data_IF_808119663312
#
_entry.id   IF_808119663312
#
_cell.length_a   1.000
_cell.length_b   1.000
_cell.length_c   1.000
_cell.angle_alpha   90.00
_cell.angle_beta   90.00
_cell.angle_gamma   90.00
#
_symmetry.space_group_name_H-M   'P 1'
#
loop_
_entity.id
_entity.type
_entity.pdbx_description
1 polymer ?
#
# COMPACT_ATOMS: atom_id res chain seq x y z
N UNK A 1 -12.73 -21.64 27.81
CA UNK A 1 -11.64 -21.40 27.96
C UNK A 1 -11.27 -20.39 26.51
N UNK A 2 -11.73 -19.37 25.66
CA UNK A 2 -10.94 -18.87 24.55
C UNK A 2 -11.31 -17.58 24.56
N UNK A 3 -9.98 -16.63 24.90
CA UNK A 3 -9.79 -15.22 24.87
C UNK A 3 -9.46 -14.88 23.47
N UNK A 4 -10.43 -14.41 22.86
CA UNK A 4 -10.26 -13.20 21.54
C UNK A 4 -9.89 -12.02 21.89
N UNK A 5 -8.28 -11.96 21.22
CA UNK A 5 -7.69 -10.74 21.01
C UNK A 5 -7.58 -10.34 19.65
N UNK A 6 -8.61 -9.18 19.60
CA UNK A 6 -8.77 -8.46 18.29
C UNK A 6 -8.25 -7.12 18.45
N UNK A 7 -6.75 -7.28 18.08
CA UNK A 7 -5.81 -6.20 17.66
C UNK A 7 -6.53 -5.11 16.56
N UNK A 8 -7.30 -4.09 16.98
CA UNK A 8 -7.76 -3.31 16.21
C UNK A 8 -6.22 -2.51 15.90
N UNK A 9 -5.57 -2.75 14.83
CA UNK A 9 -4.76 -1.58 14.18
C UNK A 9 -5.14 -0.32 13.54
N UNK A 10 -5.16 0.79 14.25
CA UNK A 10 -5.29 2.13 14.28
C UNK A 10 -4.30 2.63 13.02
N UNK A 11 -4.84 2.86 11.77
CA UNK A 11 -3.91 3.33 10.56
C UNK A 11 -4.09 4.85 10.83
N UNK A 12 -3.06 5.26 11.57
CA UNK A 12 -2.50 6.89 11.77
C UNK A 12 -1.95 7.06 10.33
N UNK A 13 -2.73 7.70 9.79
CA UNK A 13 -2.68 8.41 8.31
C UNK A 13 -0.91 9.59 8.96
N UNK A 14 -0.26 9.12 7.67
CA UNK A 14 1.04 9.95 7.66
C UNK A 14 0.75 11.64 6.92
N UNK A 15 -0.18 11.57 6.94
CA UNK A 15 -0.63 13.12 6.67
C UNK A 15 -1.14 13.96 8.26
N UNK A 16 -0.93 13.34 9.43
CA UNK A 16 -1.41 13.72 10.77
C UNK A 16 0.12 14.20 11.05
N UNK A 17 1.39 13.90 11.22
CA UNK A 17 2.56 13.79 11.22
C UNK A 17 3.21 15.05 10.61
N UNK A 18 2.30 15.90 9.48
CA UNK A 18 2.75 16.71 9.24
C UNK A 18 1.86 17.99 9.57
N UNK A 19 1.89 18.58 10.79
CA UNK A 19 1.25 19.61 11.38
C UNK A 19 2.76 20.12 11.83
N UNK A 20 2.46 21.52 10.92
CA UNK A 20 4.04 22.48 10.76
C UNK A 20 3.82 23.28 12.53
N UNK A 21 4.45 23.08 13.21
CA UNK A 21 4.89 24.65 14.57
C UNK A 21 4.11 25.39 13.63
N UNK A 22 2.71 26.09 14.04
CA UNK A 22 2.67 27.84 13.50
C UNK A 22 3.78 29.21 14.17
N UNK A 23 4.68 28.91 13.34
CA UNK A 23 5.84 29.77 13.95
C UNK A 23 5.15 31.83 13.34
N UNK A 24 4.57 31.57 13.93
CA UNK A 24 3.55 33.68 14.19
C UNK A 24 4.07 34.08 15.40
N UNK A 25 5.39 34.00 14.83
CA UNK A 25 5.99 35.43 16.22
C UNK A 25 5.63 37.28 15.51
N UNK A 26 4.71 37.49 16.72
CA UNK A 26 4.22 38.70 16.17
C UNK A 26 5.13 39.72 17.34
N UNK A 27 5.98 40.34 17.57
CA UNK A 27 6.45 40.98 18.21
C UNK A 27 5.67 41.98 18.04
N UNK A 28 5.18 42.91 18.44
CA UNK A 28 4.22 43.69 18.35
C UNK A 28 4.16 45.04 19.41
N UNK A 29 5.53 45.51 19.24
CA UNK A 29 6.07 46.58 21.00
C UNK A 29 6.56 47.78 20.29
N UNK A 30 6.15 48.30 18.92
CA UNK A 30 6.21 50.20 19.08
C UNK A 30 4.55 51.00 20.03
N UNK A 31 5.30 51.21 21.10
CA UNK A 31 4.59 52.09 22.10
C UNK A 31 5.56 53.35 22.06
N UNK A 32 4.33 54.27 21.40
CA UNK A 32 5.30 55.92 21.39
C UNK A 32 5.27 56.27 22.84
N UNK A 33 6.30 57.02 22.97
CA UNK A 33 6.66 57.70 24.17
C UNK A 33 5.60 59.35 24.05
N UNK A 34 5.30 59.43 25.29
CA UNK A 34 4.73 60.84 25.40
C UNK A 34 5.56 62.08 25.74
N UNK A 35 5.70 63.28 24.84
CA UNK A 35 6.32 64.37 25.23
C UNK A 35 6.26 65.33 26.58
N UNK A 36 7.06 65.50 27.67
CA UNK A 36 6.96 66.37 28.38
C UNK A 36 6.63 65.90 29.85
N UNK A 37 7.17 65.01 30.79
CA UNK A 37 7.26 66.11 32.14
C UNK A 37 8.48 66.21 32.36
N UNK A 38 8.60 67.53 32.89
CA UNK A 38 10.07 67.85 33.72
C UNK A 38 10.19 67.07 34.77
N UNK A 39 10.63 66.74 35.08
CA UNK A 39 11.52 65.74 36.11
C UNK A 39 12.56 66.60 36.67
N UNK A 40 12.20 67.22 38.18
CA UNK A 40 12.84 67.43 38.47
C UNK A 40 14.45 66.54 39.15
N UNK A 41 15.87 68.06 39.08
CA UNK A 41 16.72 67.86 39.12
C UNK A 41 16.81 67.61 40.87
N UNK A 42 17.32 66.31 40.89
CA UNK A 42 18.01 66.46 42.36
C UNK A 42 18.92 67.01 42.25
N UNK A 43 19.40 67.93 42.98
CA UNK A 43 20.43 68.27 43.23
C UNK A 43 22.07 67.22 43.67
N UNK A 44 22.95 67.75 42.80
CA UNK A 44 23.85 66.93 43.13
C UNK A 44 24.45 67.06 44.31
N UNK A 45 24.21 65.96 45.24
CA UNK A 45 25.50 65.50 46.29
C UNK A 45 26.29 64.74 45.75
N UNK A 46 27.05 65.08 45.18
CA UNK A 46 28.12 63.94 44.52
C UNK A 46 28.98 63.74 45.83
N UNK A 47 28.66 62.58 46.66
CA UNK A 47 29.68 62.07 47.65
C UNK A 47 30.82 61.45 46.61
N UNK A 48 31.81 61.19 46.83
CA UNK A 48 32.74 61.44 46.13
C UNK A 48 33.23 59.78 45.92
N UNK A 49 32.87 58.99 44.86
CA UNK A 49 32.98 57.62 45.18
C UNK A 49 34.46 57.33 44.86
N UNK A 50 34.85 56.16 46.65
CA UNK A 50 36.30 56.16 46.75
C UNK A 50 36.34 54.91 45.44
N UNK A 51 37.93 54.46 45.46
CA UNK A 51 38.54 54.60 44.80
C UNK A 51 37.99 52.82 44.86
N UNK A 52 38.16 52.04 46.08
CA UNK A 52 37.25 51.03 46.37
C UNK A 52 35.84 50.45 45.74
N UNK A 53 34.91 51.67 45.30
CA UNK A 53 33.69 50.90 44.31
C UNK A 53 33.55 50.80 43.11
N UNK A 54 35.02 51.97 42.72
CA UNK A 54 35.37 51.32 40.97
C UNK A 54 36.03 50.17 41.10
N UNK A 55 36.64 49.21 42.07
CA UNK A 55 37.24 48.21 41.41
C UNK A 55 36.00 47.17 42.41
N UNK A 56 34.95 47.28 42.85
CA UNK A 56 34.02 46.47 43.28
C UNK A 56 33.24 46.06 42.25
N UNK A 57 33.23 47.36 41.30
CA UNK A 57 31.54 47.39 40.07
C UNK A 57 32.90 46.52 38.67
N UNK A 58 34.01 46.36 38.61
CA UNK A 58 34.96 46.30 37.54
C UNK A 58 34.95 44.72 38.10
N UNK A 59 34.75 43.73 39.41
CA UNK A 59 34.99 43.09 39.63
C UNK A 59 33.95 42.10 39.39
N UNK A 60 32.45 42.94 40.08
CA UNK A 60 31.82 42.05 39.76
C UNK A 60 31.22 42.20 38.31
N UNK A 61 31.65 42.99 37.13
CA UNK A 61 31.46 42.85 35.73
C UNK A 61 32.39 41.58 35.04
N UNK A 62 33.38 42.30 35.67
CA UNK A 62 33.95 40.17 35.45
C UNK A 62 33.28 39.29 35.86
N UNK A 63 32.68 39.28 36.67
CA UNK A 63 31.88 38.40 37.30
C UNK A 63 30.66 37.67 36.43
N UNK A 64 29.99 38.68 36.06
CA UNK A 64 29.19 38.92 35.06
C UNK A 64 29.79 37.81 33.57
N UNK A 65 30.44 38.91 33.45
CA UNK A 65 31.05 38.22 31.76
C UNK A 65 31.36 36.75 32.00
N UNK A 66 32.39 36.59 33.02
CA UNK A 66 32.34 34.74 33.39
C UNK A 66 31.38 34.02 33.60
N UNK A 67 30.26 34.12 34.11
CA UNK A 67 28.78 33.48 34.36
C UNK A 67 28.17 33.59 32.71
N UNK A 68 28.03 34.45 32.02
CA UNK A 68 27.80 34.37 30.87
C UNK A 68 28.83 33.54 29.82
N UNK A 69 29.83 34.21 29.74
CA UNK A 69 31.07 32.97 29.02
C UNK A 69 30.58 31.32 29.19
N UNK A 70 30.32 30.81 30.59
CA UNK A 70 29.63 29.41 31.18
C UNK A 70 28.59 29.07 30.20
N UNK A 71 27.83 29.89 30.90
CA UNK A 71 26.75 30.06 30.25
C UNK A 71 26.50 29.34 28.93
N UNK A 72 26.87 29.88 27.79
CA UNK A 72 27.04 30.05 26.28
C UNK A 72 28.45 29.02 26.54
N UNK A 73 29.22 27.88 26.64
CA UNK A 73 30.29 27.03 26.94
C UNK A 73 28.68 25.72 26.98
N UNK A 74 28.22 26.23 28.22
CA UNK A 74 27.23 25.08 28.35
C UNK A 74 25.95 24.87 27.44
N UNK A 75 25.72 25.71 26.90
CA UNK A 75 24.36 26.09 25.93
C UNK A 75 25.02 25.13 24.24
N UNK A 76 26.65 25.19 24.09
CA UNK A 76 27.28 24.77 22.67
C UNK A 76 27.52 23.46 23.20
N UNK A 77 27.57 23.25 24.43
CA UNK A 77 28.03 21.52 25.09
C UNK A 77 26.54 20.81 24.79
N UNK A 78 24.98 21.60 25.18
CA UNK A 78 24.13 20.76 25.04
C UNK A 78 23.53 20.90 24.04
N UNK A 79 23.60 21.59 22.51
CA UNK A 79 23.55 21.77 21.19
C UNK A 79 24.56 20.55 20.72
N UNK A 80 25.81 20.60 21.07
CA UNK A 80 26.54 19.37 20.75
C UNK A 80 25.87 18.10 20.81
N UNK A 81 25.94 17.84 22.27
CA UNK A 81 25.08 16.60 22.23
C UNK A 81 23.76 16.27 21.59
N UNK A 82 23.21 17.36 21.44
CA UNK A 82 21.66 16.66 20.95
C UNK A 82 22.11 16.85 19.44
N UNK A 83 22.58 17.53 18.48
CA UNK A 83 22.88 17.22 17.22
C UNK A 83 23.99 15.51 17.24
N UNK A 84 24.68 15.38 17.77
CA UNK A 84 25.17 13.51 17.78
C UNK A 84 23.91 12.69 18.23
N UNK A 85 23.06 12.90 19.53
CA UNK A 85 21.82 12.22 20.09
C UNK A 85 21.01 11.76 18.20
N UNK A 86 20.56 13.10 17.50
CA UNK A 86 20.00 13.03 16.29
C UNK A 86 20.36 12.32 15.48
N UNK A 87 21.73 12.88 14.95
CA UNK A 87 21.93 11.75 14.32
C UNK A 87 22.33 10.75 14.64
N UNK A 88 22.74 10.14 15.70
CA UNK A 88 22.41 8.66 16.30
C UNK A 88 21.39 7.90 15.88
N UNK A 89 20.24 8.69 16.02
CA UNK A 89 18.86 8.28 15.70
C UNK A 89 18.27 8.55 14.17
N UNK A 90 18.98 9.38 14.09
CA UNK A 90 18.96 9.40 12.28
C UNK A 90 19.60 8.10 11.27
N UNK A 91 20.75 7.63 11.54
CA UNK A 91 21.29 6.21 11.24
C UNK A 91 20.71 5.43 11.63
N UNK A 92 19.90 5.02 12.67
CA UNK A 92 19.27 4.26 12.94
C UNK A 92 18.16 4.07 12.36
N UNK A 93 17.55 4.99 12.16
CA UNK A 93 16.05 5.22 11.19
C UNK A 93 16.25 4.69 9.84
N UNK A 94 17.13 5.06 9.00
CA UNK A 94 17.87 5.16 7.87
C UNK A 94 17.76 3.50 7.60
N UNK A 95 18.70 3.12 8.43
CA UNK A 95 19.11 1.70 8.58
C UNK A 95 18.06 0.66 8.75
N UNK A 96 17.17 0.65 9.91
CA UNK A 96 15.86 -0.13 9.54
C UNK A 96 14.78 0.35 8.59
N UNK A 97 14.64 1.44 7.83
CA UNK A 97 14.18 1.77 7.01
C UNK A 97 14.85 1.07 5.36
N UNK A 98 15.57 0.44 5.20
CA UNK A 98 16.36 0.14 4.30
C UNK A 98 16.06 -1.24 4.52
N UNK A 99 16.12 -1.74 5.70
CA UNK A 99 15.92 -3.61 5.93
C UNK A 99 14.38 -3.66 5.49
N UNK A 100 13.38 -2.57 6.26
CA UNK A 100 12.15 -2.94 5.43
C UNK A 100 11.95 -2.90 3.80
N UNK A 101 12.49 -1.53 3.57
CA UNK A 101 12.50 -2.16 2.24
C UNK A 101 12.87 -3.09 1.40
N UNK A 102 13.66 -3.67 1.66
CA UNK A 102 14.62 -5.02 1.40
C UNK A 102 13.12 -6.32 1.59
N UNK A 103 12.47 -6.24 3.01
CA UNK A 103 11.94 -7.32 3.55
C UNK A 103 10.32 -7.11 2.84
N UNK A 104 10.00 -6.00 2.26
CA UNK A 104 8.71 -5.80 1.14
C UNK A 104 9.05 -5.85 -0.28
N UNK A 105 10.29 -5.76 -0.42
CA UNK A 105 10.44 -6.45 -1.85
C UNK A 105 10.24 -7.77 -1.66
N UNK A 106 10.67 -8.52 -1.14
CA UNK A 106 10.66 -10.48 -0.62
C UNK A 106 9.31 -9.93 -0.55
N UNK A 107 8.29 -10.09 0.01
CA UNK A 107 7.11 -9.69 0.42
C UNK A 107 6.10 -9.65 -1.13
N UNK A 108 6.53 -8.44 -1.41
CA UNK A 108 6.14 -8.81 -2.95
C UNK A 108 6.23 -9.75 -4.43
N UNK A 109 7.60 -10.14 -3.85
CA UNK A 109 8.15 -10.97 -5.07
C UNK A 109 7.19 -12.29 -4.27
N UNK A 110 7.07 -12.90 -3.26
CA UNK A 110 6.14 -13.94 -2.71
C UNK A 110 4.81 -13.86 -3.18
N UNK A 111 4.22 -12.31 -3.05
CA UNK A 111 2.22 -12.45 -3.24
C UNK A 111 2.61 -12.87 -4.87
N UNK A 112 3.52 -11.92 -5.55
CA UNK A 112 3.49 -12.51 -7.11
C UNK A 112 3.44 -14.01 -7.89
N UNK A 113 4.26 -14.64 -6.69
CA UNK A 113 4.45 -16.12 -6.95
C UNK A 113 3.11 -16.37 -6.64
N UNK A 114 2.64 -16.76 -5.52
CA UNK A 114 1.39 -17.13 -4.92
C UNK A 114 -0.28 -17.05 -5.81
N UNK A 115 -0.06 -15.68 -6.45
CA UNK A 115 -1.01 -15.14 -7.11
C UNK A 115 -1.18 -16.59 -8.89
N UNK A 116 0.00 -16.45 -9.10
CA UNK A 116 0.50 -17.29 -10.57
C UNK A 116 0.20 -18.83 -10.25
N UNK A 117 0.50 -19.22 -8.83
CA UNK A 117 0.11 -20.27 -8.25
C UNK A 117 -1.24 -20.47 -8.04
N UNK A 118 -1.71 -19.76 -8.13
CA UNK A 118 -3.69 -19.85 -7.32
C UNK A 118 -4.21 -19.93 -9.31
N UNK A 119 -3.65 -18.51 -9.56
CA UNK A 119 -4.45 -19.10 -11.36
C UNK A 119 -4.15 -20.34 -11.82
N UNK A 120 -2.92 -20.80 -11.96
CA UNK A 120 -2.64 -22.07 -12.22
C UNK A 120 -3.81 -23.07 -11.64
N UNK A 121 -4.02 -23.13 -10.49
CA UNK A 121 -4.33 -24.27 -9.79
C UNK A 121 -6.19 -24.21 -9.86
N UNK A 122 -6.60 -22.34 -10.54
CA UNK A 122 -7.77 -22.17 -10.71
C UNK A 122 -7.97 -22.94 -12.31
N UNK A 123 -7.45 -22.73 -13.08
CA UNK A 123 -7.66 -23.09 -14.37
C UNK A 123 -7.43 -24.57 -14.35
N UNK A 124 -6.36 -24.81 -13.69
CA UNK A 124 -6.69 -26.66 -13.59
C UNK A 124 -7.96 -27.50 -12.78
N UNK A 125 -8.81 -26.84 -11.88
CA UNK A 125 -9.64 -26.68 -11.71
C UNK A 125 -10.91 -26.78 -12.30
N UNK A 126 -10.89 -25.32 -13.25
CA UNK A 126 -11.66 -25.37 -14.46
C UNK A 126 -11.75 -26.48 -15.54
N UNK A 127 -10.61 -26.86 -15.84
CA UNK A 127 -10.30 -28.11 -16.79
C UNK A 127 -10.85 -28.96 -16.11
N UNK A 128 -10.22 -29.99 -15.12
CA UNK A 128 -10.79 -30.77 -14.30
C UNK A 128 -12.58 -31.17 -14.00
N UNK A 129 -13.01 -29.96 -13.69
CA UNK A 129 -14.54 -29.57 -13.62
C UNK A 129 -15.51 -29.79 -15.04
N UNK A 130 -14.69 -29.51 -15.93
CA UNK A 130 -15.11 -29.58 -17.62
C UNK A 130 -14.98 -30.95 -17.79
N UNK A 131 -14.18 -31.28 -17.85
CA UNK A 131 -13.90 -32.79 -17.87
C UNK A 131 -14.48 -34.07 -17.25
N UNK A 132 -14.36 -33.61 -16.03
CA UNK A 132 -15.62 -34.28 -15.16
C UNK A 132 -17.50 -34.40 -15.66
N UNK A 133 -17.69 -33.18 -16.16
CA UNK A 133 -19.01 -33.11 -16.68
C UNK A 133 -19.04 -32.92 -17.90
N UNK A 134 -17.69 -33.37 -18.78
CA UNK A 134 -18.08 -33.17 -20.07
C UNK A 134 -19.53 -34.57 -20.98
N UNK A 135 -19.65 -35.70 -20.29
CA UNK A 135 -20.58 -36.25 -20.45
C UNK A 135 -22.11 -35.70 -19.61
N UNK A 136 -22.00 -34.63 -19.15
CA UNK A 136 -23.71 -34.57 -18.48
C UNK A 136 -23.76 -33.52 -19.54
N UNK A 137 -25.62 -33.89 -19.65
CA UNK A 137 -26.26 -33.43 -20.08
C UNK A 137 -27.45 -32.32 -19.76
N UNK A 138 -27.70 -31.34 -19.64
CA UNK A 138 -28.43 -30.16 -19.05
C UNK A 138 -29.80 -30.54 -19.99
N UNK A 139 -30.88 -31.09 -19.54
CA UNK A 139 -32.09 -30.56 -20.24
C UNK A 139 -33.10 -29.59 -19.49
N UNK A 140 -33.45 -28.69 -20.31
CA UNK A 140 -34.04 -28.08 -19.59
C UNK A 140 -35.39 -27.99 -19.84
N UNK A 141 -36.25 -27.05 -19.28
CA UNK A 141 -37.82 -27.03 -19.34
C UNK A 141 -38.51 -28.18 -19.52
N UNK A 142 -38.24 -29.44 -18.21
CA UNK A 142 -39.00 -30.28 -17.98
C UNK A 142 -40.04 -30.61 -17.21
N UNK A 143 -41.11 -30.12 -17.55
CA UNK A 143 -42.13 -30.17 -17.01
C UNK A 143 -42.25 -30.21 -15.16
N UNK A 144 -42.17 -29.58 -13.98
CA UNK A 144 -41.96 -30.26 -12.80
C UNK A 144 -43.29 -31.54 -12.11
N UNK A 145 -43.76 -31.53 -12.86
CA UNK A 145 -45.37 -32.10 -13.01
C UNK A 145 -44.67 -33.85 -13.00
N UNK A 146 -43.74 -33.59 -13.77
CA UNK A 146 -43.11 -35.14 -13.75
C UNK A 146 -42.11 -35.30 -12.37
N UNK A 147 -42.60 -36.35 -11.96
CA UNK A 147 -42.05 -36.90 -10.63
C UNK A 147 -40.60 -37.29 -11.33
N UNK A 148 -39.85 -37.47 -9.84
CA UNK A 148 -38.26 -38.22 -9.73
C UNK A 148 -38.38 -39.49 -10.30
N UNK A 149 -39.45 -40.28 -9.98
CA UNK A 149 -39.31 -41.41 -10.35
C UNK A 149 -38.95 -41.92 -11.54
N UNK A 150 -40.56 -40.69 -12.29
CA UNK A 150 -40.71 -41.11 -13.64
C UNK A 150 -39.87 -40.64 -14.41
N UNK A 151 -38.96 -39.57 -14.32
CA UNK A 151 -37.49 -38.68 -14.97
C UNK A 151 -37.02 -39.46 -15.61
N UNK A 152 -36.59 -40.68 -15.08
CA UNK A 152 -35.80 -41.17 -16.50
C UNK A 152 -35.95 -41.99 -17.79
N UNK A 153 -37.49 -42.14 -17.21
CA UNK A 153 -38.28 -42.81 -18.53
C UNK A 153 -38.49 -41.82 -19.44
N UNK A 154 -38.63 -41.09 -18.73
CA UNK A 154 -38.99 -39.10 -19.68
C UNK A 154 -38.27 -38.91 -20.44
N UNK A 155 -36.67 -38.78 -19.69
CA UNK A 155 -36.29 -38.53 -20.56
C UNK A 155 -35.63 -39.55 -21.64
N UNK A 156 -35.25 -40.25 -21.92
CA UNK A 156 -35.59 -41.52 -22.69
C UNK A 156 -36.32 -41.53 -23.84
N UNK A 157 -37.77 -40.83 -23.54
CA UNK A 157 -38.44 -41.23 -24.44
C UNK A 157 -38.10 -39.61 -24.91
N UNK A 158 -38.11 -38.68 -24.68
CA UNK A 158 -37.37 -37.88 -24.90
C UNK A 158 -36.41 -37.86 -26.20
N UNK A 159 -35.44 -38.62 -25.78
CA UNK A 159 -33.91 -39.16 -26.83
C UNK A 159 -34.69 -39.55 -27.37
N UNK A 160 -35.09 -40.82 -27.49
CA UNK A 160 -35.83 -41.67 -28.64
C UNK A 160 -36.86 -40.84 -29.77
N UNK A 161 -37.13 -39.76 -29.12
CA UNK A 161 -38.33 -39.08 -30.40
C UNK A 161 -37.04 -38.07 -31.09
N UNK A 162 -36.10 -37.50 -30.25
CA UNK A 162 -35.31 -36.73 -31.10
C UNK A 162 -33.71 -37.14 -32.07
N UNK A 163 -33.62 -38.89 -31.50
CA UNK A 163 -32.69 -39.32 -32.32
C UNK A 163 -33.43 -40.43 -33.44
N UNK A 164 -34.60 -40.87 -33.63
CA UNK A 164 -35.36 -41.23 -34.62
C UNK A 164 -35.17 -42.80 -33.93
N UNK A 165 -35.53 -43.48 -34.18
CA UNK A 165 -35.89 -45.26 -34.51
C UNK A 165 -34.78 -46.20 -34.49
N UNK A 166 -33.58 -45.40 -35.35
CA UNK A 166 -33.01 -46.34 -35.99
C UNK A 166 -31.42 -46.10 -35.24
N UNK A 167 -31.78 -45.47 -34.15
CA UNK A 167 -30.93 -45.99 -32.89
C UNK A 167 -30.75 -47.27 -32.37
N UNK A 168 -29.44 -47.87 -33.14
CA UNK A 168 -29.49 -49.66 -33.01
C UNK A 168 -29.21 -49.78 -31.30
N UNK A 169 -28.36 -48.60 -30.55
CA UNK A 169 -28.12 -48.79 -29.18
C UNK A 169 -28.27 -48.39 -28.27
N UNK A 170 -28.79 -48.66 -27.27
CA UNK A 170 -29.95 -48.36 -25.71
C UNK A 170 -29.25 -46.87 -25.15
N UNK A 171 -29.24 -46.01 -25.20
CA UNK A 171 -28.43 -44.77 -24.25
C UNK A 171 -28.84 -44.90 -23.26
N UNK A 172 -27.14 -45.01 -22.78
CA UNK A 172 -26.77 -45.47 -20.85
C UNK A 172 -26.95 -44.37 -20.08
N UNK A 173 -27.05 -44.50 -19.12
CA UNK A 173 -27.12 -42.87 -18.34
C UNK A 173 -26.69 -44.19 -17.08
N UNK A 174 -25.88 -43.05 -16.46
CA UNK A 174 -25.15 -43.57 -15.20
C UNK A 174 -25.94 -42.58 -14.27
N UNK A 175 -26.56 -41.77 -14.36
CA UNK A 175 -27.14 -40.74 -13.74
C UNK A 175 -28.03 -40.05 -13.87
N UNK A 176 -29.45 -39.58 -14.10
CA UNK A 176 -30.59 -39.16 -14.08
C UNK A 176 -30.73 -38.53 -12.55
N UNK A 177 -30.95 -36.70 -12.65
CA UNK A 177 -31.64 -36.32 -11.29
C UNK A 177 -31.89 -34.93 -11.62
N UNK A 178 -33.04 -34.55 -11.17
CA UNK A 178 -33.36 -32.36 -10.99
C UNK A 178 -31.89 -31.90 -10.59
N UNK A 179 -31.74 -30.39 -11.20
CA UNK A 179 -30.38 -29.88 -10.34
C UNK A 179 -31.07 -29.13 -9.16
N UNK A 180 -31.03 -29.27 -8.27
CA UNK A 180 -31.87 -27.93 -7.05
C UNK A 180 -30.76 -27.02 -6.83
N UNK A 181 -31.38 -25.94 -7.40
CA UNK A 181 -30.63 -24.49 -7.27
C UNK A 181 -30.86 -24.30 -5.91
N UNK A 182 -29.67 -23.88 -5.28
CA UNK A 182 -29.95 -23.46 -3.71
C UNK A 182 -29.88 -21.69 -4.29
N UNK A 183 -31.17 -20.97 -3.49
CA UNK A 183 -31.47 -19.99 -4.28
C UNK A 183 -30.50 -18.51 -3.12
N UNK A 184 -29.08 -19.17 -2.83
CA UNK A 184 -28.26 -18.24 -2.13
C UNK A 184 -27.29 -17.52 -2.49
N UNK A 185 -26.94 -17.82 -4.46
CA UNK A 185 -25.98 -17.30 -5.30
C UNK A 185 -26.95 -16.17 -5.91
N UNK A 186 -27.01 -14.91 -5.55
CA UNK A 186 -27.30 -14.24 -6.61
C UNK A 186 -26.76 -14.14 -8.24
N UNK A 187 -27.71 -14.33 -8.96
CA UNK A 187 -27.43 -15.06 -10.47
C UNK A 187 -26.02 -14.01 -10.63
N UNK A 188 -25.06 -14.68 -10.82
CA UNK A 188 -24.38 -14.06 -12.27
C UNK A 188 -25.00 -15.19 -13.17
N UNK A 189 -25.47 -14.15 -14.65
CA UNK A 189 -25.99 -14.70 -15.54
C UNK A 189 -25.19 -15.62 -16.40
N UNK A 190 -25.40 -16.74 -17.08
CA UNK A 190 -24.37 -17.63 -17.22
C UNK A 190 -23.28 -17.09 -18.42
N UNK A 191 -22.57 -16.61 -18.37
CA UNK A 191 -21.72 -15.71 -19.29
C UNK A 191 -21.58 -16.96 -20.99
N UNK A 192 -22.26 -16.02 -21.35
CA UNK A 192 -22.24 -16.71 -23.06
C UNK A 192 -20.46 -17.29 -23.02
N UNK A 193 -20.42 -18.42 -23.50
CA UNK A 193 -19.16 -18.77 -24.36
C UNK A 193 -18.96 -18.09 -25.49
N UNK A 194 -18.24 -16.56 -25.15
CA UNK A 194 -17.61 -15.41 -25.91
C UNK A 194 -16.78 -16.46 -27.04
N UNK A 195 -17.33 -17.66 -27.49
CA UNK A 195 -16.65 -18.19 -28.91
C UNK A 195 -16.58 -16.50 -30.22
N UNK A 196 -15.41 -15.67 -29.30
CA UNK A 196 -15.26 -14.52 -30.32
C UNK A 196 -13.89 -14.45 -30.36
N UNK A 197 -13.33 -14.70 -31.69
CA UNK A 197 -12.30 -14.20 -32.21
C UNK A 197 -10.49 -15.23 -32.36
N UNK A 198 -10.71 -15.91 -32.80
CA UNK A 198 -9.80 -16.66 -33.62
C UNK A 198 -9.89 -16.44 -35.52
N UNK A 199 -10.10 -14.97 -35.54
CA UNK A 199 -9.65 -14.85 -36.71
C UNK A 199 -8.54 -14.12 -36.34
N UNK A 200 -7.36 -14.71 -37.07
CA UNK A 200 -5.79 -13.73 -36.90
C UNK A 200 -5.59 -13.36 -38.88
N UNK A 201 -5.38 -12.07 -38.65
CA UNK A 201 -5.20 -11.58 -39.82
C UNK A 201 -3.73 -11.68 -40.35
N UNK A 202 -3.41 -12.69 -41.15
CA UNK A 202 -2.44 -12.81 -41.62
C UNK A 202 -2.08 -11.58 -42.96
N UNK A 203 -0.83 -10.87 -41.91
CA UNK A 203 -0.34 -9.91 -42.46
C UNK A 203 1.28 -9.80 -42.77
N UNK A 204 1.31 -10.35 -43.88
CA UNK A 204 3.15 -10.48 -44.29
C UNK A 204 3.93 -9.35 -43.76
N UNK A 205 4.72 -9.20 -42.65
CA UNK A 205 6.64 -8.21 -43.13
C UNK A 205 7.13 -8.55 -44.21
N UNK A 206 6.81 -7.88 -44.88
CA UNK A 206 8.17 -7.54 -45.97
C UNK A 206 9.44 -7.44 -45.78
N UNK A 207 9.98 -8.12 -46.60
CA UNK A 207 11.36 -8.19 -46.12
C UNK A 207 12.08 -6.68 -47.02
N UNK A 208 12.83 -5.43 -46.17
CA UNK A 208 13.48 -4.79 -46.60
C UNK A 208 14.87 -4.46 -46.46
N UNK A 209 16.14 -5.40 -46.62
CA UNK A 209 17.87 -5.15 -46.79
C UNK A 209 17.83 -4.00 -46.30
N UNK A 210 18.92 -3.40 -44.97
CA UNK A 210 19.72 -2.91 -45.21
C UNK A 210 21.22 -3.41 -44.74
N UNK A 211 22.24 -3.51 -45.44
CA UNK A 211 23.75 -4.11 -45.38
C UNK A 211 24.27 -3.42 -44.75
N UNK A 212 25.42 -3.54 -43.39
CA UNK A 212 26.36 -3.18 -43.15
C UNK A 212 27.66 -4.22 -42.78
N UNK A 213 28.35 -4.50 -43.69
CA UNK A 213 29.45 -5.43 -43.53
C UNK A 213 30.63 -4.25 -43.70
N UNK A 214 31.52 -4.58 -42.49
CA UNK A 214 32.98 -3.83 -42.85
C UNK A 214 33.71 -4.61 -41.41
N UNK A 215 34.29 -5.63 -41.10
CA UNK A 215 35.47 -6.13 -41.39
C UNK A 215 36.72 -5.66 -40.28
N UNK A 216 37.01 -6.18 -39.78
CA UNK A 216 38.48 -5.86 -38.93
C UNK A 216 38.94 -6.91 -38.04
N UNK A 217 39.77 -7.96 -39.22
CA UNK A 217 40.95 -8.94 -38.20
C UNK A 217 41.97 -8.77 -39.28
N UNK A 218 43.05 -7.99 -39.02
CA UNK A 218 44.08 -7.89 -39.05
C UNK A 218 44.83 -8.05 -38.06
N UNK A 219 45.44 -9.33 -37.58
CA UNK A 219 47.36 -9.56 -37.01
C UNK A 219 47.40 -10.81 -37.31
N UNK A 220 48.83 -11.47 -38.05
CA UNK A 220 48.91 -12.31 -38.49
C UNK A 220 49.83 -12.28 -39.68
#
# INVERSE_FOLDING_TARGET
MATNYAKKKQNTSMKDMLQKPDLTTRVQGDEPLPPGQLLEMPTDTQTPATKEDKHLLLADFHKAINALHQDFKRTLSDLDKSVRELDSHLTTVESTSADQVLENIDRTTLIEKLEKNYDLLHDKLGDRENRSRCNNIHVRTISAAVSTSDLEAHIWALFGNLLGPDCDQPVLSDRTHRVIFSLSAAEKPPSRCSHQGLLLPHQREDNASSQTSRTNSLHG
#
